data_IF_047233169375
#
_entry.id   IF_047233169375
#
_cell.length_a   1.000
_cell.length_b   1.000
_cell.length_c   1.000
_cell.angle_alpha   90.00
_cell.angle_beta   90.00
_cell.angle_gamma   90.00
#
_symmetry.space_group_name_H-M   'P 1'
#
loop_
_entity.id
_entity.type
_entity.pdbx_description
1 polymer ?
#
# COMPACT_ATOMS: atom_id res chain seq x y z
N UNK A 1 35.53 -0.50 28.73
CA UNK A 1 34.12 -0.16 28.03
C UNK A 1 34.11 -0.70 26.67
N UNK A 2 33.42 -1.50 26.62
CA UNK A 2 32.84 -2.28 25.68
C UNK A 2 31.95 -0.95 25.22
N UNK A 3 32.57 -0.57 23.97
CA UNK A 3 31.39 0.41 22.78
C UNK A 3 30.22 -0.53 22.40
N UNK A 4 28.94 -0.15 23.11
CA UNK A 4 27.91 -1.19 23.24
C UNK A 4 27.80 -0.49 21.75
N UNK A 5 28.07 -1.68 20.71
CA UNK A 5 27.02 -1.70 19.01
C UNK A 5 25.64 -1.36 19.15
N UNK A 6 25.49 0.20 18.38
CA UNK A 6 24.31 0.72 18.53
C UNK A 6 23.48 -0.26 18.08
N UNK A 7 22.36 -0.18 18.77
CA UNK A 7 20.98 -1.34 18.34
C UNK A 7 20.68 -0.92 16.50
N UNK A 8 20.79 0.64 16.03
CA UNK A 8 20.98 0.88 14.79
C UNK A 8 21.80 1.02 13.89
N UNK A 9 21.38 0.39 12.59
CA UNK A 9 22.65 0.13 11.40
C UNK A 9 23.16 1.66 11.14
N UNK A 10 23.78 2.66 11.45
CA UNK A 10 24.47 3.51 11.35
C UNK A 10 24.80 4.14 10.04
N UNK A 11 25.04 3.05 9.14
CA UNK A 11 25.34 3.12 7.72
C UNK A 11 24.48 3.98 7.09
N UNK A 12 23.04 3.98 7.81
CA UNK A 12 22.18 4.07 7.02
C UNK A 12 22.17 6.08 6.73
N UNK A 13 23.05 6.38 7.98
CA UNK A 13 23.18 8.26 8.46
C UNK A 13 24.05 8.23 8.35
N UNK A 14 25.09 7.66 8.34
CA UNK A 14 26.74 8.07 8.33
C UNK A 14 27.37 7.36 7.02
N UNK A 15 26.69 6.45 6.84
CA UNK A 15 27.50 5.88 5.01
C UNK A 15 27.11 5.98 3.90
N UNK A 16 27.64 5.30 2.96
CA UNK A 16 27.29 5.66 1.20
C UNK A 16 25.44 5.59 0.90
N UNK A 17 25.45 6.78 0.58
CA UNK A 17 23.72 6.88 0.91
C UNK A 17 22.95 5.96 -0.09
N UNK A 18 23.43 5.63 -1.67
CA UNK A 18 22.74 4.81 -2.08
C UNK A 18 22.73 3.58 -2.16
N UNK A 19 24.23 2.75 -1.14
CA UNK A 19 23.80 1.78 -0.63
C UNK A 19 22.91 1.58 0.69
N UNK A 20 22.42 2.61 1.28
CA UNK A 20 21.69 3.03 2.36
C UNK A 20 19.95 2.72 2.16
N UNK A 21 19.61 3.40 0.92
CA UNK A 21 18.74 3.77 -0.20
C UNK A 21 18.59 2.08 -0.29
N UNK A 22 19.27 1.65 -1.46
CA UNK A 22 19.01 0.25 -1.94
C UNK A 22 18.89 -0.49 -1.22
N UNK A 23 19.83 -0.37 0.21
CA UNK A 23 19.02 -1.46 1.48
C UNK A 23 17.92 -1.57 1.78
N UNK A 24 16.88 -0.22 1.97
CA UNK A 24 15.78 -0.58 2.30
C UNK A 24 14.78 -0.61 1.04
N UNK A 25 15.17 -0.31 0.06
CA UNK A 25 14.16 -0.16 -1.35
C UNK A 25 13.73 -1.58 -1.99
N UNK A 26 14.95 -2.14 -1.92
CA UNK A 26 15.17 -3.83 -2.68
C UNK A 26 14.04 -4.79 -1.95
N UNK A 27 14.34 -4.65 -1.02
CA UNK A 27 13.12 -5.96 0.32
C UNK A 27 11.86 -5.45 0.08
N UNK A 28 11.74 -3.76 0.05
CA UNK A 28 10.01 -3.43 0.30
C UNK A 28 9.73 -3.89 -1.11
N UNK A 29 10.42 -3.22 -1.93
CA UNK A 29 9.86 -3.59 -3.17
C UNK A 29 9.19 -4.86 -3.34
N UNK A 30 10.19 -5.65 -3.39
CA UNK A 30 9.72 -6.97 -3.76
C UNK A 30 8.53 -7.15 -2.25
N UNK A 31 8.57 -7.23 -1.11
CA UNK A 31 7.15 -7.25 -0.54
C UNK A 31 6.07 -6.74 -0.75
N UNK A 32 6.14 -5.48 -1.67
CA UNK A 32 4.74 -5.09 -2.21
C UNK A 32 4.59 -5.98 -3.24
N UNK A 33 5.50 -6.61 -3.76
CA UNK A 33 4.91 -7.24 -5.00
C UNK A 33 4.73 -8.26 -5.08
N UNK A 34 5.11 -9.17 -3.92
CA UNK A 34 4.85 -10.19 -3.00
C UNK A 34 3.36 -10.47 -2.62
N UNK A 35 2.78 -9.18 -2.08
CA UNK A 35 1.62 -8.89 -1.33
C UNK A 35 0.55 -8.98 -2.80
N UNK A 36 1.38 -8.18 -3.94
CA UNK A 36 0.44 -7.94 -5.08
C UNK A 36 0.31 -9.01 -5.91
N UNK A 37 0.86 -9.99 -5.64
CA UNK A 37 0.67 -11.17 -6.34
C UNK A 37 0.30 -12.14 -5.81
N UNK A 38 0.08 -12.28 -4.34
CA UNK A 38 -1.23 -13.07 -3.49
C UNK A 38 -2.19 -12.94 -3.86
N UNK A 39 -2.17 -11.58 -3.81
CA UNK A 39 -3.95 -10.98 -4.22
C UNK A 39 -4.14 -11.54 -5.36
N UNK A 40 -3.56 -11.72 -6.58
CA UNK A 40 -3.88 -12.27 -7.82
C UNK A 40 -4.26 -14.25 -7.84
N UNK A 41 -3.49 -14.42 -6.62
CA UNK A 41 -3.16 -16.17 -6.70
C UNK A 41 -4.44 -16.28 -6.02
N UNK A 42 -4.97 -15.29 -5.04
CA UNK A 42 -6.19 -15.71 -4.13
C UNK A 42 -7.40 -15.91 -4.92
N UNK A 43 -7.21 -15.05 -6.10
CA UNK A 43 -8.68 -14.68 -6.88
C UNK A 43 -8.90 -15.52 -7.88
N UNK A 44 -7.05 -16.44 -8.51
CA UNK A 44 -7.10 -17.12 -9.24
C UNK A 44 -7.69 -18.32 -8.44
N UNK A 45 -7.26 -19.16 -7.76
CA UNK A 45 -7.29 -20.48 -6.80
C UNK A 45 -9.03 -20.36 -6.24
N UNK A 46 -9.32 -19.09 -6.17
CA UNK A 46 -11.12 -19.48 -5.63
C UNK A 46 -12.01 -19.32 -7.26
N UNK A 47 -11.58 -18.67 -8.32
CA UNK A 47 -12.25 -18.56 -9.42
C UNK A 47 -12.33 -20.23 -10.06
N UNK A 48 -11.08 -20.74 -10.19
CA UNK A 48 -11.21 -22.13 -10.39
C UNK A 48 -11.46 -23.71 -9.46
N UNK A 49 -11.29 -23.34 -8.41
CA UNK A 49 -11.75 -24.51 -7.35
C UNK A 49 -13.33 -24.39 -6.85
N UNK A 50 -14.03 -23.09 -6.69
CA UNK A 50 -15.41 -22.81 -6.66
C UNK A 50 -16.22 -22.07 -7.93
N UNK A 51 -15.26 -21.06 -8.43
CA UNK A 51 -16.21 -20.75 -9.70
C UNK A 51 -16.65 -19.57 -9.70
N UNK A 52 -16.94 -18.48 -10.58
CA UNK A 52 -17.18 -17.29 -10.70
C UNK A 52 -17.68 -16.44 -9.44
N UNK A 53 -18.94 -17.31 -9.27
CA UNK A 53 -19.99 -16.28 -8.10
C UNK A 53 -19.33 -16.27 -7.20
N UNK A 54 -17.68 -17.32 -6.74
CA UNK A 54 -17.19 -17.00 -5.09
C UNK A 54 -16.03 -16.09 -5.52
N UNK A 55 -15.42 -16.18 -6.57
CA UNK A 55 -14.25 -15.30 -6.95
C UNK A 55 -15.33 -13.61 -7.14
N UNK A 56 -16.30 -13.48 -7.27
CA UNK A 56 -17.39 -12.29 -7.61
C UNK A 56 -17.15 -11.93 -5.84
N UNK A 57 -17.95 -12.84 -5.43
CA UNK A 57 -17.84 -12.42 -4.31
C UNK A 57 -16.48 -11.94 -2.77
N UNK A 58 -15.66 -12.36 -3.40
CA UNK A 58 -14.26 -12.17 -2.60
C UNK A 58 -13.85 -10.79 -3.39
N UNK A 59 -13.81 -10.46 -4.64
CA UNK A 59 -14.15 -8.93 -5.21
C UNK A 59 -14.64 -7.99 -4.26
N UNK A 60 -15.96 -8.11 -4.21
CA UNK A 60 -16.28 -7.43 -3.78
C UNK A 60 -16.56 -6.83 -2.34
N UNK A 61 -15.95 -8.25 -1.60
CA UNK A 61 -15.91 -8.08 0.22
C UNK A 61 -14.10 -7.71 -0.01
N UNK A 62 -13.30 -7.59 -0.72
CA UNK A 62 -12.08 -6.78 -0.53
C UNK A 62 -11.99 -5.78 -0.64
N UNK A 63 -12.60 -5.26 -1.65
CA UNK A 63 -13.13 -3.98 -1.87
C UNK A 63 -13.88 -2.60 -0.60
N UNK A 64 -14.74 -3.72 -0.03
CA UNK A 64 -15.21 -3.13 1.45
C UNK A 64 -14.13 -3.41 2.12
N UNK A 65 -13.72 -4.48 2.36
CA UNK A 65 -12.56 -4.31 3.26
C UNK A 65 -11.10 -3.64 3.18
N UNK A 66 -11.04 -3.30 1.88
CA UNK A 66 -9.63 -2.45 1.60
C UNK A 66 -9.87 -1.01 2.66
N UNK A 67 -11.25 -0.01 2.12
CA UNK A 67 -11.24 0.78 2.54
C UNK A 67 -10.80 1.05 4.42
N UNK A 68 -10.90 0.04 5.15
CA UNK A 68 -10.63 0.00 6.30
C UNK A 68 -9.45 -0.51 6.53
N UNK A 69 -8.69 -1.31 5.65
CA UNK A 69 -7.34 -1.31 5.97
C UNK A 69 -6.62 -0.27 5.18
N UNK A 70 -7.23 0.43 4.51
CA UNK A 70 -6.31 2.02 4.22
C UNK A 70 -6.43 2.83 4.99
N UNK A 71 -7.50 2.85 5.95
CA UNK A 71 -7.50 3.91 6.99
C UNK A 71 -6.94 3.71 8.17
N UNK A 72 -6.63 2.41 8.32
CA UNK A 72 -6.04 1.32 9.27
C UNK A 72 -4.20 1.86 9.18
N UNK A 73 -3.71 1.42 8.07
CA UNK A 73 -2.50 1.78 7.79
C UNK A 73 -1.97 3.28 7.47
N UNK A 74 -2.85 4.14 7.65
CA UNK A 74 -2.58 5.50 7.98
C UNK A 74 -1.95 5.99 9.16
N UNK A 75 -2.55 5.26 10.10
CA UNK A 75 -2.09 4.97 11.77
C UNK A 75 -0.47 4.84 11.93
N UNK A 76 0.09 3.55 10.77
CA UNK A 76 1.60 3.04 10.44
C UNK A 76 1.68 3.86 10.11
N UNK A 77 1.67 5.11 8.96
CA UNK A 77 2.33 5.63 8.37
C UNK A 77 2.55 6.63 9.54
N UNK A 78 2.28 7.42 10.42
CA UNK A 78 1.91 8.08 11.50
C UNK A 78 3.40 7.47 12.58
N UNK A 79 3.15 6.39 12.71
CA UNK A 79 4.20 5.64 13.69
C UNK A 79 5.82 5.42 12.89
N UNK A 80 5.79 4.96 11.72
CA UNK A 80 7.00 5.71 10.45
C UNK A 80 7.66 6.28 10.53
N UNK A 81 6.83 7.69 10.84
CA UNK A 81 7.70 9.05 10.60
C UNK A 81 8.00 9.46 12.11
N UNK A 82 7.61 8.68 13.22
CA UNK A 82 8.17 8.36 14.58
C UNK A 82 9.31 8.01 14.82
N UNK A 83 9.34 6.72 14.99
CA UNK A 83 10.30 5.64 14.48
C UNK A 83 11.45 6.04 13.33
N UNK A 84 11.29 6.26 12.31
CA UNK A 84 12.71 6.54 11.32
C UNK A 84 12.93 7.66 12.37
N UNK A 85 12.74 8.61 12.73
CA UNK A 85 13.27 9.78 13.61
C UNK A 85 13.66 9.33 14.84
N UNK A 86 13.27 8.87 15.51
CA UNK A 86 14.33 8.21 16.57
C UNK A 86 15.24 7.16 16.69
N UNK A 87 14.86 6.28 15.41
CA UNK A 87 15.95 5.47 15.38
C UNK A 87 17.16 6.31 14.76
N UNK A 88 16.81 6.98 13.86
CA UNK A 88 17.58 8.25 13.37
C UNK A 88 18.66 8.81 14.24
N UNK A 89 17.72 9.18 15.48
CA UNK A 89 18.60 9.94 16.40
C UNK A 89 19.31 8.56 17.91
N UNK A 90 19.20 7.66 17.48
CA UNK A 90 19.77 6.86 18.23
C UNK A 90 18.50 6.55 20.24
N UNK A 91 17.65 6.73 19.94
CA UNK A 91 16.91 6.93 20.83
C UNK A 91 15.71 5.39 20.38
N UNK A 92 16.66 4.36 21.30
CA UNK A 92 15.48 3.08 21.33
C UNK A 92 14.44 2.94 21.86
N UNK A 93 14.66 3.43 23.35
CA UNK A 93 13.24 3.37 24.43
C UNK A 93 12.06 4.43 23.62
N UNK A 94 12.48 5.39 22.97
CA UNK A 94 11.41 6.46 22.23
C UNK A 94 10.76 4.93 20.92
N UNK A 95 11.70 4.81 20.45
CA UNK A 95 11.18 3.79 19.33
C UNK A 95 10.50 2.86 19.51
N UNK A 96 11.09 1.72 21.15
CA UNK A 96 9.83 0.91 21.45
C UNK A 96 8.43 1.28 21.60
N UNK A 97 8.63 2.52 22.64
CA UNK A 97 6.88 3.18 23.26
C UNK A 97 6.57 3.87 22.29
N UNK A 98 6.92 4.04 20.63
CA UNK A 98 6.16 4.10 19.49
C UNK A 98 5.35 3.21 18.99
N UNK A 99 6.29 1.97 19.11
CA UNK A 99 5.57 0.56 18.35
C UNK A 99 4.78 0.46 19.17
N UNK A 100 5.13 0.27 20.13
CA UNK A 100 4.19 -0.34 21.69
C UNK A 100 2.47 0.26 21.50
N UNK A 101 2.69 1.67 21.90
CA UNK A 101 1.53 2.31 21.04
C UNK A 101 0.68 2.43 19.83
N UNK A 102 1.72 2.21 19.24
CA UNK A 102 0.82 1.71 17.76
C UNK A 102 0.18 0.65 17.60
N UNK A 103 0.56 -0.40 18.40
CA UNK A 103 0.13 -1.95 18.60
C UNK A 103 -1.00 -1.88 19.56
N UNK A 104 -0.71 -0.93 20.45
CA UNK A 104 -2.41 -1.06 21.54
C UNK A 104 -3.36 -0.31 20.59
N UNK A 105 -3.27 0.96 19.91
CA UNK A 105 -4.43 1.61 18.93
C UNK A 105 -4.77 0.81 18.10
N UNK A 106 -3.76 -0.39 17.61
CA UNK A 106 -4.20 -1.09 16.07
C UNK A 106 -5.16 -1.91 16.39
N UNK A 107 -4.77 -2.47 17.49
CA UNK A 107 -5.63 -3.65 18.55
C UNK A 107 -6.92 -3.29 18.88
N UNK A 108 -6.69 -2.04 19.57
CA UNK A 108 -8.10 -1.48 20.04
C UNK A 108 -9.06 -0.96 19.29
N UNK A 109 -8.73 -0.08 17.58
CA UNK A 109 -9.56 -0.09 17.27
C UNK A 109 -10.30 -0.96 16.44
N UNK A 110 -9.28 -2.25 16.20
CA UNK A 110 -9.39 -3.51 15.51
C UNK A 110 -10.52 -4.47 15.74
N UNK A 111 -10.37 -4.40 17.17
CA UNK A 111 -11.11 -5.36 18.10
C UNK A 111 -12.78 -4.51 18.64
N UNK A 112 -11.79 -3.53 19.40
CA UNK A 112 -13.39 -2.10 19.84
C UNK A 112 -13.77 -1.72 19.18
N UNK A 113 -13.81 -1.94 17.53
CA UNK A 113 -14.61 -0.78 16.64
C UNK A 113 -14.77 -1.70 15.39
N UNK A 114 -13.78 -2.15 14.79
CA UNK A 114 -13.66 -2.55 13.41
C UNK A 114 -14.15 -3.97 13.03
N UNK A 115 -13.87 -5.05 14.31
CA UNK A 115 -14.65 -6.11 14.10
C UNK A 115 -16.06 -6.20 14.66
N UNK A 116 -16.67 -5.38 15.56
CA UNK A 116 -17.82 -5.43 16.33
C UNK A 116 -18.96 -4.59 15.05
N UNK A 117 -18.68 -3.41 14.26
CA UNK A 117 -18.86 -2.69 13.35
C UNK A 117 -18.93 -3.21 12.17
N UNK A 118 -18.14 -3.68 11.47
CA UNK A 118 -17.93 -4.73 10.58
C UNK A 118 -18.57 -5.54 10.42
N UNK A 119 -18.59 -6.83 11.57
CA UNK A 119 -19.71 -7.76 11.71
C UNK A 119 -21.18 -7.39 11.37
N UNK A 120 -21.74 -6.04 12.25
CA UNK A 120 -22.79 -6.23 12.11
C UNK A 120 -23.57 -5.21 10.96
N UNK A 121 -22.55 -4.41 10.34
CA UNK A 121 -22.92 -3.58 9.48
C UNK A 121 -22.36 -4.55 7.60
N UNK A 122 -21.92 -5.58 7.66
CA UNK A 122 -21.48 -6.33 6.36
C UNK A 122 -22.36 -6.37 5.79
N UNK A 123 -24.23 -7.18 6.14
CA UNK A 123 -25.02 -7.27 5.67
C UNK A 123 -25.08 -5.45 4.41
N UNK A 124 -25.55 -4.38 4.92
CA UNK A 124 -25.96 -3.41 4.65
C UNK A 124 -24.65 -3.23 3.91
N UNK A 125 -23.38 -2.95 4.16
CA UNK A 125 -22.26 -2.45 3.16
C UNK A 125 -22.30 -3.64 1.52
N UNK A 126 -22.82 -4.65 1.82
CA UNK A 126 -23.46 -5.34 0.77
C UNK A 126 -24.34 -5.27 0.02
N UNK A 127 -25.27 -4.91 0.07
CA UNK A 127 -26.68 -4.02 -0.20
C UNK A 127 -26.42 -2.26 -0.76
N UNK A 128 -25.38 -1.66 0.01
CA UNK A 128 -25.01 -0.61 -0.29
C UNK A 128 -24.09 -0.72 -1.83
N UNK A 129 -23.26 -1.80 -2.23
CA UNK A 129 -22.56 -1.94 -3.43
C UNK A 129 -23.37 -3.06 -4.57
N UNK A 130 -24.64 -2.93 -4.19
CA UNK A 130 -25.61 -3.43 -4.81
C UNK A 130 -25.20 -5.52 -5.30
N UNK A 131 -24.62 -5.94 -4.67
CA UNK A 131 -24.18 -7.04 -4.40
C UNK A 131 -25.39 -8.28 -4.65
N UNK A 132 -25.25 -8.65 -5.84
CA UNK A 132 -26.20 -9.65 -6.39
C UNK A 132 -26.52 -10.64 -5.17
N UNK A 133 -27.94 -11.54 -4.94
CA UNK A 133 -28.34 -12.69 -3.92
C UNK A 133 -27.22 -13.27 -3.70
N UNK A 134 -26.78 -14.00 -4.99
CA UNK A 134 -26.02 -15.23 -4.98
C UNK A 134 -24.32 -14.98 -4.43
N UNK A 135 -24.10 -13.90 -4.83
CA UNK A 135 -22.70 -13.25 -4.51
C UNK A 135 -23.15 -13.09 -3.20
N UNK A 136 -24.01 -12.28 -2.44
CA UNK A 136 -23.70 -11.86 -1.05
C UNK A 136 -24.08 -12.95 -0.29
N UNK A 137 -24.65 -14.17 -0.79
CA UNK A 137 -24.84 -15.36 0.30
C UNK A 137 -22.90 -15.78 0.46
N UNK A 138 -22.22 -15.62 -0.77
CA UNK A 138 -20.70 -15.67 -0.38
C UNK A 138 -20.28 -15.08 0.20
N UNK A 139 -20.51 -13.74 -0.21
CA UNK A 139 -19.49 -12.57 0.91
C UNK A 139 -19.37 -12.35 2.02
N UNK A 140 -21.13 -12.26 2.80
CA UNK A 140 -21.41 -12.30 3.90
C UNK A 140 -20.30 -12.94 4.83
N UNK A 141 -20.55 -14.12 4.87
CA UNK A 141 -19.29 -15.07 5.14
C UNK A 141 -17.93 -14.52 5.57
N UNK A 142 -17.30 -14.46 4.23
CA UNK A 142 -16.22 -14.01 4.20
C UNK A 142 -15.96 -12.56 5.12
N UNK A 143 -16.79 -11.20 4.40
CA UNK A 143 -16.51 -9.98 4.86
C UNK A 143 -16.47 -9.96 6.21
N UNK A 144 -17.42 -11.08 7.50
CA UNK A 144 -17.54 -11.04 8.25
C UNK A 144 -16.46 -11.45 8.94
N UNK A 145 -15.64 -12.87 8.47
CA UNK A 145 -14.20 -13.18 8.88
C UNK A 145 -13.45 -12.16 8.84
N UNK A 146 -13.20 -11.24 8.03
CA UNK A 146 -12.27 -10.68 7.57
C UNK A 146 -12.16 -9.59 8.82
N UNK A 147 -13.56 -9.05 8.78
CA UNK A 147 -13.72 -8.39 10.00
C UNK A 147 -12.97 -8.67 11.27
N UNK A 148 -13.70 -9.70 11.61
CA UNK A 148 -13.51 -10.80 12.96
C UNK A 148 -12.15 -10.55 13.41
N UNK A 149 -11.04 -11.18 12.14
CA UNK A 149 -9.78 -11.50 12.90
C UNK A 149 -8.85 -11.40 11.79
N UNK A 150 -9.07 -10.29 11.04
CA UNK A 150 -8.00 -9.55 9.89
C UNK A 150 -6.47 -8.45 11.18
N UNK A 151 -6.91 -8.55 12.29
CA UNK A 151 -5.99 -8.10 13.23
C UNK A 151 -4.03 -8.60 13.32
N UNK A 152 -4.26 -10.13 13.04
CA UNK A 152 -3.14 -10.55 12.89
C UNK A 152 -2.69 -10.03 11.50
N UNK A 153 -3.06 -10.07 10.28
CA UNK A 153 -2.65 -8.75 9.32
C UNK A 153 -2.52 -7.33 9.56
N UNK A 154 -3.40 -6.63 10.34
CA UNK A 154 -2.91 -5.64 10.81
C UNK A 154 -1.81 -5.56 11.42
N UNK A 155 -1.22 -6.14 12.66
CA UNK A 155 0.23 -6.35 13.03
C UNK A 155 1.48 -6.57 12.29
N UNK A 156 0.80 -7.16 11.19
CA UNK A 156 2.03 -7.31 10.07
C UNK A 156 2.39 -6.23 9.52
N UNK A 157 1.11 -5.77 9.14
CA UNK A 157 1.48 -4.06 8.25
C UNK A 157 2.40 -3.34 9.18
N UNK A 158 2.06 -3.28 10.57
CA UNK A 158 2.20 -2.05 11.29
C UNK A 158 3.95 -2.74 11.83
N UNK A 159 4.18 -3.61 11.57
CA UNK A 159 5.48 -4.05 12.06
C UNK A 159 6.52 -4.02 10.84
N UNK A 160 5.63 -4.10 9.74
CA UNK A 160 6.73 -3.87 8.81
C UNK A 160 6.93 -2.87 8.28
N UNK A 161 5.81 -1.81 8.76
CA UNK A 161 6.08 0.01 8.76
C UNK A 161 7.48 0.18 9.62
N UNK A 162 7.21 -0.29 11.10
CA UNK A 162 8.30 0.24 12.68
C UNK A 162 10.01 -0.41 12.06
N UNK A 163 9.69 -1.87 11.49
CA UNK A 163 10.97 -2.40 11.02
C UNK A 163 12.04 -1.69 10.06
N UNK A 164 11.41 -1.42 9.23
CA UNK A 164 11.65 -0.80 7.88
C UNK A 164 12.00 1.16 8.20
N UNK A 165 11.22 1.54 8.94
CA UNK A 165 11.27 2.55 9.39
C UNK A 165 12.82 2.63 10.55
N UNK A 166 12.73 1.63 10.89
CA UNK A 166 14.19 1.68 12.18
C UNK A 166 15.59 0.75 11.25
N UNK A 167 15.39 0.57 9.59
CA UNK A 167 16.12 0.47 9.08
C UNK A 167 16.48 -1.29 8.49
N UNK A 168 15.42 -2.03 9.40
CA UNK A 168 15.34 -3.27 8.82
C UNK A 168 14.40 -3.58 8.12
N UNK A 169 14.59 -3.80 6.59
CA UNK A 169 13.52 -4.20 5.72
C UNK A 169 13.84 -5.28 5.33
N UNK A 170 14.48 -6.18 5.50
CA UNK A 170 14.44 -7.49 5.50
C UNK A 170 13.77 -8.62 6.04
N UNK A 171 13.63 -8.12 7.55
CA UNK A 171 13.07 -8.98 8.36
C UNK A 171 11.57 -9.15 7.86
N UNK A 172 10.22 -7.77 7.89
CA UNK A 172 9.24 -7.96 6.90
C UNK A 172 9.14 -8.63 5.95
N UNK A 173 10.19 -8.04 4.59
CA UNK A 173 10.01 -9.05 3.57
C UNK A 173 10.07 -10.86 3.84
N UNK A 174 10.91 -11.28 4.72
CA UNK A 174 10.83 -12.90 4.94
C UNK A 174 9.74 -13.11 5.56
N UNK A 175 8.80 -11.93 6.47
CA UNK A 175 7.93 -12.67 6.74
C UNK A 175 6.55 -12.70 5.64
N UNK A 176 6.90 -11.20 5.04
CA UNK A 176 5.92 -11.61 3.98
C UNK A 176 5.80 -12.07 2.81
N UNK A 177 7.01 -13.08 2.68
CA UNK A 177 7.51 -14.12 1.38
C UNK A 177 6.52 -15.81 2.70
N UNK A 178 6.82 -15.79 4.01
CA UNK A 178 6.60 -16.74 4.29
C UNK A 178 5.19 -16.70 4.49
N UNK A 179 4.14 -15.53 4.58
CA UNK A 179 3.17 -15.15 4.66
C UNK A 179 1.95 -15.28 3.69
N UNK A 180 3.23 -15.22 2.45
CA UNK A 180 1.86 -15.62 1.29
C UNK A 180 2.61 -17.23 1.18
N UNK A 181 3.61 -17.78 1.29
CA UNK A 181 3.34 -19.38 1.23
C UNK A 181 2.96 -19.81 2.25
N UNK A 182 2.73 -19.50 3.17
CA UNK A 182 1.89 -20.37 4.36
C UNK A 182 0.18 -20.09 4.00
N UNK A 183 -0.01 -18.65 3.44
CA UNK A 183 -1.67 -18.47 3.03
C UNK A 183 -1.69 -18.92 1.69
N UNK A 184 -0.96 -18.90 0.54
CA UNK A 184 -1.33 -20.22 -0.61
C UNK A 184 -1.61 -21.53 -0.36
N UNK A 185 -0.72 -22.50 0.81
CA UNK A 185 -1.32 -23.85 1.32
C UNK A 185 -2.46 -23.57 2.08
N UNK A 186 -2.54 -23.22 3.05
CA UNK A 186 -3.96 -22.88 3.67
C UNK A 186 -5.29 -22.16 3.22
N UNK A 187 -4.94 -21.97 1.61
CA UNK A 187 -5.92 -21.45 0.93
C UNK A 187 -6.14 -23.08 0.22
N UNK A 188 -5.25 -23.80 -0.33
CA UNK A 188 -5.44 -24.94 -1.08
C UNK A 188 -6.19 -26.05 -0.32
N UNK A 189 -6.08 -26.10 1.15
CA UNK A 189 -6.39 -26.71 1.81
C UNK A 189 -7.99 -26.83 2.43
N UNK A 190 -8.10 -25.37 2.73
CA UNK A 190 -9.10 -24.37 3.30
C UNK A 190 -10.32 -24.68 2.19
N UNK A 191 -10.23 -24.28 1.37
CA UNK A 191 -10.70 -24.08 -0.55
C UNK A 191 -11.27 -25.44 -0.79
N UNK A 192 -10.49 -26.26 -0.71
CA UNK A 192 -10.80 -27.52 -1.13
C UNK A 192 -11.38 -28.79 -0.32
N UNK A 193 -10.63 -28.68 0.74
CA UNK A 193 -11.22 -29.43 1.84
C UNK A 193 -9.81 -30.66 1.73
N UNK A 194 -9.51 -31.16 2.55
CA UNK A 194 -7.87 -32.04 2.42
C UNK A 194 -8.59 -33.42 3.50
N UNK A 195 -8.80 -34.45 3.57
CA UNK A 195 -9.64 -36.01 3.94
C UNK A 195 -10.61 -35.38 5.50
N UNK A 196 -10.21 -35.16 6.63
CA UNK A 196 -10.94 -35.12 7.49
C UNK A 196 -11.26 -33.59 7.27
N UNK A 197 -11.09 -32.31 6.34
CA UNK A 197 -10.97 -31.04 6.53
C UNK A 197 -12.09 -30.94 5.88
N UNK A 198 -13.09 -30.40 5.89
CA UNK A 198 -14.50 -30.27 4.89
C UNK A 198 -13.97 -29.16 4.27
N UNK A 199 -14.85 -29.12 2.75
CA UNK A 199 -14.43 -27.51 1.92
C UNK A 199 -14.91 -26.87 2.24
N UNK A 200 -14.66 -25.64 2.86
CA UNK A 200 -15.27 -24.18 3.18
C UNK A 200 -14.97 -23.23 2.04
N UNK A 201 -14.97 -23.67 0.61
CA UNK A 201 -15.49 -22.70 -0.19
C UNK A 201 -14.29 -21.37 -0.21
N UNK A 202 -15.24 -20.54 -0.78
CA UNK A 202 -14.77 -18.70 -0.35
C UNK A 202 -14.41 -18.40 1.17
N UNK A 203 -14.92 -19.06 2.13
CA UNK A 203 -14.36 -19.45 3.05
C UNK A 203 -13.63 -19.40 4.00
N UNK A 204 -12.81 -20.48 2.90
CA UNK A 204 -11.63 -21.27 3.89
C UNK A 204 -10.38 -20.04 3.03
N UNK A 205 -10.72 -19.12 2.11
CA UNK A 205 -9.85 -18.14 1.18
C UNK A 205 -10.04 -17.13 2.68
N UNK A 206 -10.81 -16.71 2.97
CA UNK A 206 -10.85 -15.45 4.24
C UNK A 206 -10.26 -16.36 5.34
N UNK A 207 -10.72 -17.45 5.77
CA UNK A 207 -9.85 -18.23 7.24
C UNK A 207 -8.24 -18.35 6.71
N UNK A 208 -8.16 -18.45 5.69
CA UNK A 208 -6.08 -18.71 5.14
C UNK A 208 -5.79 -17.42 5.23
N UNK A 209 -6.06 -16.26 4.75
CA UNK A 209 -5.78 -15.22 5.38
C UNK A 209 -5.79 -14.69 6.78
N UNK A 210 -6.74 -14.71 7.51
CA UNK A 210 -6.62 -14.43 8.71
C UNK A 210 -5.85 -15.51 9.41
N UNK A 211 -6.07 -17.08 9.72
CA UNK A 211 -5.11 -17.81 9.96
C UNK A 211 -3.24 -17.17 9.64
N UNK A 212 -3.51 -17.29 8.56
CA UNK A 212 -1.69 -16.69 8.29
C UNK A 212 -1.38 -15.52 8.67
N UNK A 213 -1.94 -14.10 8.68
CA UNK A 213 -1.97 -13.47 9.44
C UNK A 213 -1.85 -13.17 10.75
N UNK A 214 -2.36 -14.55 11.64
CA UNK A 214 -2.78 -14.67 13.29
C UNK A 214 -1.35 -14.95 13.44
N UNK A 215 -0.46 -16.35 12.67
CA UNK A 215 0.72 -17.24 13.07
C UNK A 215 1.85 -16.03 12.88
N UNK A 216 1.73 -15.49 12.33
CA UNK A 216 2.96 -14.15 11.95
C UNK A 216 2.94 -13.23 12.72
N UNK A 217 1.65 -12.98 12.84
CA UNK A 217 1.23 -11.77 14.35
C UNK A 217 2.03 -12.29 15.68
N UNK A 218 1.57 -13.80 15.59
CA UNK A 218 1.91 -14.72 17.09
C UNK A 218 3.21 -14.87 16.90
N UNK A 219 4.39 -14.95 16.17
CA UNK A 219 5.71 -14.48 16.14
C UNK A 219 5.97 -13.29 16.06
N UNK A 220 5.28 -12.42 15.73
CA UNK A 220 6.09 -10.68 15.40
C UNK A 220 5.76 -10.69 17.24
N UNK A 221 4.92 -10.72 17.54
CA UNK A 221 4.63 -10.11 19.62
C UNK A 221 5.51 -11.13 20.23
N UNK A 222 5.83 -12.41 19.88
CA UNK A 222 6.85 -13.24 20.68
C UNK A 222 8.16 -12.24 20.58
N UNK A 223 8.88 -12.07 18.96
CA UNK A 223 9.88 -11.24 19.19
C UNK A 223 9.96 -9.95 19.39
N UNK A 224 9.17 -9.27 19.43
CA UNK A 224 9.00 -7.67 20.68
C UNK A 224 8.92 -8.02 21.55
N UNK A 225 8.48 -9.04 22.21
CA UNK A 225 8.61 -9.12 23.87
C UNK A 225 9.83 -10.04 24.28
N UNK A 226 10.09 -10.86 23.57
CA UNK A 226 11.73 -11.51 23.86
C UNK A 226 13.00 -10.48 23.63
N UNK A 227 12.65 -9.72 22.77
CA UNK A 227 14.02 -8.88 22.29
C UNK A 227 14.74 -10.14 20.93
N UNK A 228 15.24 -9.12 19.87
CA UNK A 228 15.82 -9.63 18.52
C UNK A 228 15.44 -9.34 17.41
N UNK A 229 14.99 -8.05 17.64
CA UNK A 229 14.93 -7.27 16.47
C UNK A 229 15.36 -5.81 16.83
N UNK A 230 15.54 -5.04 15.89
CA UNK A 230 15.96 -3.55 15.90
C UNK A 230 14.63 -2.53 16.30
N UNK A 231 13.31 -3.39 16.82
CA UNK A 231 12.61 -2.87 17.42
C UNK A 231 11.89 -4.16 18.19
N UNK A 232 11.47 -3.23 19.91
CA UNK A 232 10.73 -4.25 20.54
C UNK A 232 9.76 -3.38 21.57
N UNK A 233 8.84 -4.18 22.72
CA UNK A 233 8.28 -3.75 23.23
C UNK A 233 8.87 -3.15 24.31
N UNK A 234 8.59 -2.34 25.16
CA UNK A 234 9.16 -1.75 26.50
C UNK A 234 8.85 -3.00 27.34
N UNK A 235 11.01 -3.08 27.96
CA UNK A 235 10.46 -3.66 29.14
C UNK A 235 10.33 -3.30 30.99
N UNK A 236 9.02 -3.01 31.20
CA UNK A 236 8.93 -2.42 32.63
C UNK A 236 7.53 -1.75 32.62
N UNK A 237 7.34 -1.11 33.62
CA UNK A 237 5.85 0.40 34.09
C UNK A 237 5.91 0.68 33.29
N UNK A 238 4.69 1.40 32.27
CA UNK A 238 4.31 2.31 31.60
C UNK A 238 3.49 1.77 30.75
N UNK A 239 3.24 -0.15 30.61
CA UNK A 239 2.42 0.04 29.35
C UNK A 239 0.76 0.87 29.01
N UNK A 240 0.43 1.47 29.79
CA UNK A 240 -0.76 2.05 29.60
C UNK A 240 -1.10 3.08 28.20
N UNK A 241 -1.95 3.59 28.00
CA UNK A 241 -2.49 4.24 26.66
C UNK A 241 -1.43 5.83 26.97
N UNK A 242 -0.31 6.44 26.01
CA UNK A 242 0.34 7.60 25.83
C UNK A 242 -0.63 8.06 25.08
N UNK A 243 -1.41 8.93 25.44
CA UNK A 243 -2.25 10.37 24.33
C UNK A 243 -2.00 10.91 23.57
N UNK A 244 -0.18 11.27 24.56
CA UNK A 244 1.09 12.44 23.72
C UNK A 244 1.05 11.23 22.40
N UNK A 245 1.59 10.28 22.54
CA UNK A 245 2.15 9.24 21.04
C UNK A 245 1.09 9.29 20.64
N UNK A 246 -0.45 8.43 20.88
CA UNK A 246 -1.35 8.27 20.17
C UNK A 246 -1.99 9.77 19.67
N UNK A 247 -1.75 10.50 19.95
CA UNK A 247 -2.07 12.02 19.12
C UNK A 247 -1.38 12.42 18.25
N UNK A 248 0.17 11.88 18.09
CA UNK A 248 1.48 11.67 16.99
C UNK A 248 0.95 11.07 16.07
N UNK A 249 0.81 10.12 16.56
CA UNK A 249 0.31 8.95 15.46
C UNK A 249 -0.73 9.37 14.63
N UNK A 250 -1.84 10.07 15.03
CA UNK A 250 -3.06 10.25 14.12
C UNK A 250 -2.73 11.94 13.51
N UNK A 251 -1.84 12.59 13.91
CA UNK A 251 -1.42 13.59 13.67
C UNK A 251 -0.54 13.53 12.13
N UNK A 252 0.37 12.29 12.00
CA UNK A 252 0.41 12.14 10.97
C UNK A 252 0.02 11.28 9.87
N UNK A 253 -0.83 10.07 10.69
CA UNK A 253 -1.62 9.17 10.12
C UNK A 253 -2.57 9.66 9.26
N UNK A 254 -3.60 10.21 10.30
CA UNK A 254 -4.73 10.48 9.59
C UNK A 254 -4.97 11.27 8.07
N UNK A 255 -4.14 12.46 8.02
CA UNK A 255 -4.05 13.08 6.63
C UNK A 255 -3.22 12.34 5.51
N UNK A 256 -3.10 10.93 5.78
CA UNK A 256 -2.83 10.02 4.45
C UNK A 256 -3.84 8.69 4.42
N UNK A 257 -4.02 8.71 5.53
CA UNK A 257 -5.65 7.75 5.57
C UNK A 257 -6.56 8.78 4.86
N UNK A 258 -6.99 9.88 4.90
CA UNK A 258 -7.66 10.39 3.79
C UNK A 258 -6.98 10.75 2.51
N UNK A 259 -6.07 10.86 2.27
CA UNK A 259 -5.32 10.74 1.00
C UNK A 259 -5.87 9.18 0.67
N UNK A 260 -5.30 8.23 0.85
CA UNK A 260 -5.79 6.53 0.33
C UNK A 260 -7.43 6.84 0.41
N UNK A 261 -8.41 7.25 1.20
CA UNK A 261 -9.95 7.00 0.69
C UNK A 261 -10.12 7.77 -0.41
N UNK A 262 -9.30 9.38 -0.56
CA UNK A 262 -10.00 10.47 -1.60
C UNK A 262 -9.01 9.68 -2.97
N UNK A 263 -8.22 8.78 -3.38
CA UNK A 263 -7.15 8.10 -4.48
C UNK A 263 -8.42 7.21 -4.57
N UNK A 264 -9.23 6.39 -3.75
CA UNK A 264 -10.09 5.69 -4.10
C UNK A 264 -11.24 5.78 -5.01
N UNK A 265 -11.79 6.95 -4.34
CA UNK A 265 -12.99 7.07 -4.31
C UNK A 265 -12.58 8.37 -5.89
N UNK A 266 -11.38 8.83 -6.15
CA UNK A 266 -10.90 9.19 -7.29
C UNK A 266 -11.21 8.28 -8.25
N UNK A 267 -10.46 6.96 -8.31
CA UNK A 267 -10.60 5.33 -9.06
C UNK A 267 -11.86 5.45 -9.19
N UNK A 268 -12.66 5.10 -8.42
CA UNK A 268 -14.14 4.94 -9.02
C UNK A 268 -14.56 5.99 -9.70
N UNK A 269 -14.72 7.15 -9.61
CA UNK A 269 -15.00 8.32 -10.40
C UNK A 269 -14.63 7.79 -12.17
N UNK A 270 -12.67 7.67 -11.51
CA UNK A 270 -12.51 7.37 -13.10
C UNK A 270 -13.07 6.49 -13.89
N UNK A 271 -13.80 5.26 -13.19
CA UNK A 271 -14.47 3.82 -14.18
C UNK A 271 -15.48 4.75 -14.37
N UNK A 272 -16.32 5.39 -13.74
CA UNK A 272 -17.72 6.37 -14.60
C UNK A 272 -17.61 6.68 -15.59
N UNK A 273 -16.68 7.50 -15.94
CA UNK A 273 -16.14 8.10 -17.42
C UNK A 273 -15.94 6.72 -18.09
N UNK A 274 -14.80 5.97 -17.83
CA UNK A 274 -14.51 4.75 -18.94
C UNK A 274 -16.14 4.15 -19.04
N UNK A 275 -16.87 4.26 -18.22
CA UNK A 275 -18.30 3.43 -18.50
C UNK A 275 -19.09 3.98 -19.29
N UNK A 276 -18.44 5.18 -19.68
CA UNK A 276 -20.14 6.03 -20.28
C UNK A 276 -19.28 6.22 -21.68
N UNK A 277 -18.46 5.72 -22.48
CA UNK A 277 -17.50 5.67 -23.49
C UNK A 277 -18.62 4.74 -24.50
N UNK A 278 -18.65 5.05 -25.92
CA UNK A 278 -19.33 4.00 -26.74
C UNK A 278 -19.05 2.65 -26.82
N UNK A 279 -17.99 2.53 -26.41
CA UNK A 279 -16.87 0.88 -26.16
C UNK A 279 -16.59 0.42 -25.43
N UNK A 280 -17.40 1.08 -24.39
CA UNK A 280 -17.46 1.08 -22.41
C UNK A 280 -16.62 -0.44 -22.22
N UNK A 281 -17.44 -1.28 -22.54
CA UNK A 281 -16.95 -2.84 -22.47
C UNK A 281 -15.48 -3.27 -22.75
N UNK A 282 -15.04 -2.57 -24.42
CA UNK A 282 -13.99 -2.85 -24.71
C UNK A 282 -12.59 -1.68 -23.76
N UNK A 283 -12.79 -0.61 -23.62
CA UNK A 283 -12.30 -0.11 -22.41
C UNK A 283 -11.99 0.02 -20.80
N UNK A 284 -13.15 -0.31 -20.59
CA UNK A 284 -12.71 -1.21 -19.76
C UNK A 284 -11.93 -2.50 -19.10
N UNK A 285 -12.38 -3.48 -20.01
CA UNK A 285 -11.24 -4.29 -20.29
C UNK A 285 -10.36 -4.32 -20.51
N UNK A 286 -9.75 -3.20 -21.16
CA UNK A 286 -8.11 -2.56 -21.52
C UNK A 286 -7.84 -2.08 -20.58
N UNK A 287 -8.33 -1.21 -19.68
CA UNK A 287 -8.56 -0.91 -18.17
C UNK A 287 -8.00 -1.50 -17.39
N UNK A 288 -8.58 -2.81 -17.09
CA UNK A 288 -7.80 -4.09 -15.87
C UNK A 288 -7.05 -4.47 -15.95
N UNK A 289 -7.02 -4.91 -17.30
CA UNK A 289 -5.68 -5.43 -17.76
C UNK A 289 -4.40 -4.66 -17.90
N UNK A 290 -4.10 -3.17 -18.58
CA UNK A 290 -3.04 -2.61 -18.76
C UNK A 290 -2.98 -1.60 -17.41
N UNK A 291 -3.72 -1.11 -16.79
CA UNK A 291 -3.69 -0.44 -15.75
C UNK A 291 -3.99 -1.28 -13.88
N UNK A 292 -4.47 -2.20 -13.85
CA UNK A 292 -4.86 -3.02 -12.95
C UNK A 292 -3.80 -4.18 -12.61
N UNK A 293 -3.64 -4.83 -13.70
CA UNK A 293 -2.69 -6.11 -13.92
C UNK A 293 -1.79 -5.48 -14.11
N UNK A 294 -0.96 -5.33 -15.23
CA UNK A 294 0.35 -4.82 -16.17
C UNK A 294 1.19 -3.57 -15.24
N UNK A 295 0.25 -2.36 -15.28
CA UNK A 295 0.85 -1.08 -14.58
C UNK A 295 0.87 -1.27 -12.95
N UNK A 296 0.45 -2.18 -12.28
CA UNK A 296 0.46 -2.76 -11.03
C UNK A 296 2.50 -2.88 -10.27
N UNK A 297 2.48 -3.26 -11.50
CA UNK A 297 4.35 -4.21 -11.40
C UNK A 297 5.05 -2.46 -11.00
N UNK A 298 4.55 -1.66 -11.62
CA UNK A 298 5.24 0.08 -11.47
C UNK A 298 4.73 0.58 -9.97
N UNK A 299 3.34 0.55 -9.83
CA UNK A 299 2.92 0.71 -8.52
C UNK A 299 3.43 0.24 -7.41
N UNK A 300 3.67 -1.32 -7.42
CA UNK A 300 3.94 -1.56 -6.38
C UNK A 300 5.68 -1.42 -5.92
N UNK A 301 6.12 -1.64 -6.93
CA UNK A 301 7.60 -1.23 -7.02
C UNK A 301 7.87 0.19 -6.17
N UNK A 302 6.93 1.25 -6.78
CA UNK A 302 7.13 3.26 -6.53
C UNK A 302 6.74 2.78 -5.40
N UNK A 303 5.31 2.70 -4.82
CA UNK A 303 5.19 2.21 -3.44
C UNK A 303 6.06 1.72 -2.46
N UNK A 304 6.91 0.85 -2.77
CA UNK A 304 8.32 -0.12 -1.97
C UNK A 304 9.35 1.22 -2.29
N UNK A 305 9.63 1.77 -2.71
CA UNK A 305 10.57 2.78 -2.86
C UNK A 305 9.51 4.55 -1.86
N UNK A 306 8.65 4.44 -2.14
CA UNK A 306 7.80 5.68 -1.13
C UNK A 306 8.01 5.35 -0.03
N UNK A 307 7.87 3.98 0.35
CA UNK A 307 8.64 3.72 1.82
C UNK A 307 9.83 3.21 2.51
N UNK A 308 11.16 3.16 1.51
CA UNK A 308 12.55 3.36 1.64
C UNK A 308 12.66 4.63 1.59
N UNK A 309 11.94 5.73 0.42
CA UNK A 309 12.35 7.40 0.69
C UNK A 309 11.84 7.83 2.12
N UNK A 310 10.87 7.30 2.51
CA UNK A 310 10.39 7.46 3.71
C UNK A 310 10.73 7.13 5.23
N UNK A 311 11.32 6.13 5.13
CA UNK A 311 12.53 5.40 6.25
C UNK A 311 13.55 6.43 5.98
N UNK A 312 14.90 6.19 4.85
CA UNK A 312 16.01 7.32 4.94
C UNK A 312 16.14 8.60 5.25
N UNK A 313 15.10 9.65 4.95
CA UNK A 313 14.27 10.59 4.85
C UNK A 313 14.48 10.94 6.16
N UNK A 314 13.63 10.38 7.12
CA UNK A 314 13.13 10.25 8.63
C UNK A 314 14.37 9.90 9.17
N UNK A 315 15.27 9.26 9.32
CA UNK A 315 16.68 8.83 9.74
C UNK A 315 16.96 9.95 9.80
N UNK A 316 17.65 10.46 8.70
CA UNK A 316 18.63 11.59 8.23
C UNK A 316 18.45 12.59 9.03
N UNK A 317 16.83 12.48 8.48
CA UNK A 317 16.10 14.35 9.47
C UNK A 317 16.33 14.07 10.88
N UNK A 318 16.32 12.94 11.32
CA UNK A 318 16.15 12.47 13.03
C UNK A 318 18.01 12.29 13.45
N UNK A 319 18.51 12.17 12.58
CA UNK A 319 20.32 12.45 13.07
C UNK A 319 20.66 14.09 12.97
N UNK A 320 19.97 15.04 12.13
CA UNK A 320 20.07 16.49 11.66
C UNK A 320 20.86 16.43 10.65
N UNK A 321 20.86 15.63 9.70
CA UNK A 321 20.88 15.80 7.98
C UNK A 321 20.13 15.86 7.35
N UNK A 322 19.74 17.10 7.44
CA UNK A 322 18.33 17.53 6.49
C UNK A 322 18.61 17.11 4.76
N UNK A 323 20.29 17.68 4.97
CA UNK A 323 20.56 17.17 3.45
C UNK A 323 21.27 16.27 2.63
N UNK A 324 20.72 15.12 3.93
CA UNK A 324 21.06 13.81 2.96
C UNK A 324 19.44 13.03 3.16
N UNK A 325 18.79 13.40 3.83
CA UNK A 325 17.34 13.55 3.91
C UNK A 325 16.66 14.01 2.36
N UNK A 326 17.52 15.13 1.96
CA UNK A 326 16.95 15.39 0.69
C UNK A 326 17.19 14.73 -0.70
N UNK A 327 18.74 14.29 -0.19
CA UNK A 327 19.65 13.63 -1.41
C UNK A 327 19.32 11.78 -1.69
N UNK A 328 18.66 11.25 -0.46
CA UNK A 328 17.85 9.90 -0.42
C UNK A 328 16.75 9.96 -1.32
N UNK A 329 16.00 10.81 -1.21
CA UNK A 329 14.96 11.10 -1.94
C UNK A 329 14.75 10.96 -3.50
N UNK A 330 16.19 11.77 -4.00
CA UNK A 330 16.49 11.69 -5.31
C UNK A 330 17.43 10.40 -5.86
N UNK A 331 17.65 9.61 -4.68
CA UNK A 331 18.19 8.65 -5.12
C UNK A 331 17.37 7.72 -5.32
N UNK A 332 16.06 7.39 -4.48
CA UNK A 332 14.86 6.82 -4.31
C UNK A 332 14.36 6.90 -5.57
N UNK A 333 14.09 8.28 -6.30
CA UNK A 333 13.77 8.74 -7.44
C UNK A 333 14.14 8.01 -8.48
N UNK A 334 15.85 8.00 -8.43
CA UNK A 334 16.40 7.40 -9.51
C UNK A 334 16.34 5.52 -10.08
N UNK A 335 16.18 5.24 -8.52
CA UNK A 335 16.08 3.72 -8.78
C UNK A 335 14.38 3.51 -9.28
N UNK A 336 13.67 4.56 -8.87
CA UNK A 336 12.32 4.03 -9.96
C UNK A 336 12.03 4.40 -11.16
N UNK A 337 12.77 5.36 -11.09
CA UNK A 337 13.05 5.57 -12.58
C UNK A 337 13.58 4.22 -13.63
N UNK A 338 14.60 3.83 -13.06
CA UNK A 338 15.68 2.81 -13.41
C UNK A 338 14.33 1.69 -13.76
N UNK A 339 13.43 1.44 -12.77
CA UNK A 339 12.07 0.38 -13.11
C UNK A 339 11.39 0.82 -13.88
N UNK A 340 11.08 2.66 -13.88
CA UNK A 340 10.13 2.49 -14.69
C UNK A 340 10.20 2.62 -16.04
N UNK A 341 11.60 3.23 -16.72
CA UNK A 341 12.03 2.83 -17.50
C UNK A 341 12.08 1.29 -18.44
N UNK A 342 12.17 0.58 -17.82
CA UNK A 342 12.26 -0.65 -18.10
C UNK A 342 10.95 -1.46 -18.53
N UNK A 343 10.16 -1.76 -17.63
CA UNK A 343 8.88 -1.55 -17.52
C UNK A 343 8.39 -0.85 -18.84
N UNK A 344 8.33 0.62 -18.93
CA UNK A 344 7.71 1.34 -20.25
C UNK A 344 8.03 0.96 -21.13
N UNK A 345 9.35 0.14 -21.27
CA UNK A 345 9.58 -0.01 -23.04
C UNK A 345 8.90 -1.60 -22.87
N UNK A 346 8.95 -1.95 -21.80
CA UNK A 346 7.87 -3.21 -22.46
C UNK A 346 6.83 -2.79 -23.26
N UNK A 347 5.88 -1.79 -22.11
CA UNK A 347 4.74 -1.46 -22.57
C UNK A 347 4.73 -0.90 -23.71
N UNK A 348 6.16 0.32 -24.93
CA UNK A 348 6.25 0.55 -25.64
C UNK A 348 6.18 0.09 -27.10
N UNK A 349 6.96 -1.24 -26.23
CA UNK A 349 7.53 -1.83 -27.98
C UNK A 349 6.77 -3.60 -28.00
N UNK A 350 6.14 -3.99 -27.18
CA UNK A 350 5.70 -5.32 -26.96
C UNK A 350 3.89 -5.26 -26.01
N UNK A 351 3.04 -4.33 -26.77
CA UNK A 351 1.93 -4.22 -26.06
C UNK A 351 1.09 -5.45 -26.60
N UNK A 352 0.85 -5.54 -27.49
CA UNK A 352 0.31 -6.72 -28.37
C UNK A 352 0.62 -7.72 -27.63
N UNK A 353 1.88 -8.29 -26.87
CA UNK A 353 1.98 -9.62 -27.10
C UNK A 353 1.83 -9.60 -25.25
N UNK A 354 1.99 -8.49 -24.28
CA UNK A 354 1.92 -8.15 -22.63
C UNK A 354 0.31 -8.76 -23.04
N UNK A 355 -0.52 -8.17 -24.07
CA UNK A 355 -1.79 -8.09 -23.75
C UNK A 355 -2.48 -9.59 -24.07
N UNK A 356 -2.14 -10.07 -24.92
CA UNK A 356 -2.33 -11.31 -25.67
C UNK A 356 -2.07 -12.54 -24.11
N UNK A 357 -0.99 -12.19 -23.13
CA UNK A 357 -0.87 -13.37 -22.24
C UNK A 357 -1.85 -12.89 -21.60
N UNK A 358 -2.59 -12.21 -21.30
CA UNK A 358 -4.76 -12.42 -20.67
C UNK A 358 -5.59 -12.13 -21.97
N UNK A 359 -4.95 -13.59 -22.73
CA UNK A 359 -6.57 -13.55 -23.78
C UNK A 359 -7.06 -12.50 -24.71
N UNK A 360 -5.97 -11.70 -24.54
CA UNK A 360 -6.91 -10.31 -25.53
C UNK A 360 -6.57 -10.53 -26.79
N UNK A 361 -8.06 -11.02 -27.40
CA UNK A 361 -7.50 -11.09 -29.04
C UNK A 361 -9.21 -10.78 -29.99
N UNK A 362 -9.67 -9.48 -29.27
CA UNK A 362 -10.57 -8.93 -29.96
C UNK A 362 -9.67 -8.03 -30.33
N UNK A 363 -9.91 -7.12 -31.74
CA UNK A 363 -9.34 -6.06 -32.14
C UNK A 363 -9.25 -4.65 -32.40
N UNK A 364 -10.80 -4.49 -31.32
CA UNK A 364 -11.05 -3.31 -30.87
C UNK A 364 -10.60 -3.21 -29.18
N UNK A 365 -10.40 -4.37 -28.48
CA UNK A 365 -9.58 -4.14 -27.19
C UNK A 365 -8.55 -3.76 -26.89
N UNK A 366 -7.86 -4.78 -28.34
CA UNK A 366 -6.58 -5.10 -28.52
C UNK A 366 -5.90 -3.13 -28.75
N UNK A 367 -6.88 -2.53 -29.62
CA UNK A 367 -5.84 -1.10 -30.00
C UNK A 367 -6.50 -0.56 -29.08
N UNK A 368 -7.66 -0.32 -28.44
CA UNK A 368 -7.22 0.68 -26.76
C UNK A 368 -6.79 -0.06 -25.80
N UNK A 369 -6.15 -1.23 -25.43
CA UNK A 369 -5.16 -1.55 -25.19
C UNK A 369 -3.74 -1.40 -24.95
N UNK A 370 -3.20 -1.29 -26.35
CA UNK A 370 -2.28 -0.68 -27.01
C UNK A 370 -1.95 0.76 -27.09
N UNK A 371 -3.48 1.62 -26.94
CA UNK A 371 -3.09 2.98 -26.64
C UNK A 371 -2.66 3.42 -25.18
N UNK A 372 -3.30 3.20 -24.21
CA UNK A 372 -3.50 2.80 -23.13
C UNK A 372 -1.97 2.44 -22.32
N UNK A 373 -1.47 1.47 -22.57
CA UNK A 373 -0.10 0.86 -22.45
C UNK A 373 0.96 1.90 -22.58
N UNK A 374 0.79 2.10 -24.16
CA UNK A 374 1.59 3.40 -24.35
C UNK A 374 1.60 4.39 -23.55
N UNK A 375 0.34 5.17 -23.51
CA UNK A 375 0.25 6.37 -22.45
C UNK A 375 1.12 5.52 -20.99
N UNK A 376 0.74 4.95 -20.43
CA UNK A 376 1.29 4.06 -19.16
C UNK A 376 2.51 4.20 -19.03
N UNK A 377 3.46 3.94 -20.56
CA UNK A 377 5.06 3.75 -20.10
C UNK A 377 5.72 5.14 -19.82
N UNK A 378 4.82 6.07 -20.62
CA UNK A 378 5.40 7.76 -20.23
C UNK A 378 4.72 8.13 -19.00
N UNK A 379 3.68 7.33 -18.18
CA UNK A 379 2.56 7.85 -16.81
C UNK A 379 3.67 7.31 -15.82
N UNK A 380 4.56 5.84 -16.33
CA UNK A 380 5.28 5.60 -14.94
C UNK A 380 5.97 6.38 -14.51
N UNK A 381 7.35 7.02 -15.69
CA UNK A 381 8.12 7.60 -15.33
C UNK A 381 7.74 8.58 -14.03
N UNK A 382 6.89 9.60 -14.17
CA UNK A 382 6.25 10.68 -13.70
C UNK A 382 5.34 10.28 -12.30
N UNK A 383 4.90 8.98 -11.89
CA UNK A 383 4.42 8.42 -10.76
C UNK A 383 5.41 7.75 -9.59
N UNK A 384 6.28 7.45 -10.23
CA UNK A 384 7.67 6.66 -9.62
C UNK A 384 8.22 7.95 -8.91
N UNK A 385 8.56 8.96 -9.45
CA UNK A 385 9.49 9.86 -9.08
C UNK A 385 7.95 10.85 -7.61
N UNK A 386 6.90 10.91 -8.71
CA UNK A 386 6.18 11.80 -7.52
C UNK A 386 5.67 11.16 -5.93
N UNK A 387 5.86 9.47 -6.48
CA UNK A 387 5.93 8.15 -4.82
C UNK A 387 7.36 8.89 -4.23
N UNK A 388 7.68 8.60 -4.62
CA UNK A 388 9.39 8.59 -3.86
C UNK A 388 9.72 10.13 -3.58
N UNK A 389 8.94 10.94 -4.04
CA UNK A 389 8.76 12.59 -3.10
C UNK A 389 7.87 12.65 -2.26
N UNK A 390 6.54 11.92 -2.51
CA UNK A 390 5.65 11.84 -1.65
C UNK A 390 6.26 11.26 -0.02
N UNK A 391 7.25 9.90 -0.28
CA UNK A 391 7.85 9.21 0.94
C UNK A 391 8.80 10.32 1.71
N UNK A 392 9.56 10.74 0.94
CA UNK A 392 10.60 12.20 1.59
C UNK A 392 9.73 13.06 2.31
N UNK A 393 8.27 13.45 2.00
CA UNK A 393 7.66 14.66 2.80
C UNK A 393 7.12 13.57 3.40
N UNK A 394 6.46 12.48 3.49
CA UNK A 394 5.81 11.95 4.63
C UNK A 394 6.69 11.81 5.67
N UNK A 395 7.50 10.86 5.33
CA UNK A 395 8.81 9.89 6.11
C UNK A 395 9.45 11.66 7.25
N UNK A 396 9.55 12.73 6.69
CA UNK A 396 10.19 13.96 7.27
C UNK A 396 8.74 14.64 8.04
N UNK A 397 7.43 14.18 7.91
CA UNK A 397 6.19 14.72 8.93
C UNK A 397 5.48 15.31 7.71
N UNK A 398 5.69 15.99 7.05
CA UNK A 398 4.75 16.30 5.94
C UNK A 398 3.91 15.48 5.32
N UNK A 399 2.93 15.50 5.79
CA UNK A 399 1.99 14.09 5.25
C UNK A 399 0.58 14.69 5.10
N UNK A 400 0.55 16.00 5.48
CA UNK A 400 -0.48 17.22 4.53
C UNK A 400 -0.47 17.54 3.38
N UNK A 401 0.73 18.16 2.72
CA UNK A 401 0.81 18.32 1.80
C UNK A 401 0.57 17.00 0.13
N UNK A 402 1.05 16.20 1.00
CA UNK A 402 0.47 14.98 0.00
C UNK A 402 -0.31 14.64 -0.24
N UNK A 403 -1.39 14.98 0.77
CA UNK A 403 -2.50 15.01 0.48
C UNK A 403 -3.35 15.86 -0.36
N UNK A 404 -3.27 17.45 -0.75
CA UNK A 404 -3.63 18.16 -1.10
C UNK A 404 -3.18 17.56 -2.62
N UNK A 405 -1.95 17.59 -2.44
CA UNK A 405 -1.18 16.88 -3.81
C UNK A 405 -2.16 15.79 -4.61
N UNK A 406 -2.57 14.78 -3.90
CA UNK A 406 -3.00 14.06 -4.53
C UNK A 406 -4.63 14.27 -4.80
N UNK A 407 -5.52 14.52 -3.99
CA UNK A 407 -6.42 15.75 -4.38
C UNK A 407 -6.46 16.00 -5.53
N UNK A 408 -6.04 17.15 -5.82
CA UNK A 408 -5.41 17.67 -7.03
C UNK A 408 -4.95 17.00 -8.65
N UNK A 409 -4.02 16.00 -8.49
CA UNK A 409 -3.51 15.25 -9.32
C UNK A 409 -4.31 14.30 -9.43
N UNK A 410 -5.20 13.70 -8.45
CA UNK A 410 -5.74 12.27 -8.54
C UNK A 410 -7.07 12.66 -8.91
N UNK A 411 -8.35 13.86 -8.71
CA UNK A 411 -9.40 14.32 -8.66
C UNK A 411 -9.39 15.00 -9.58
N UNK A 412 -8.97 16.23 -9.24
CA UNK A 412 -9.46 17.27 -9.92
C UNK A 412 -8.69 17.77 -11.06
N UNK A 413 -7.71 16.93 -11.34
CA UNK A 413 -7.41 17.34 -12.39
C UNK A 413 -7.56 16.31 -13.51
N UNK A 414 -7.61 15.16 -13.48
CA UNK A 414 -7.99 14.00 -14.26
C UNK A 414 -9.60 13.97 -14.69
N UNK A 415 -10.50 14.37 -13.35
CA UNK A 415 -11.92 13.96 -13.89
C UNK A 415 -12.24 15.37 -14.48
N UNK A 416 -11.37 16.32 -14.18
CA UNK A 416 -11.99 17.71 -14.71
C UNK A 416 -11.37 17.39 -16.40
N UNK A 417 -10.67 17.10 -16.56
CA UNK A 417 -10.48 17.03 -18.22
C UNK A 417 -11.58 16.25 -18.51
N UNK A 418 -11.56 15.02 -18.15
CA UNK A 418 -12.58 14.26 -18.42
C UNK A 418 -14.19 14.57 -18.54
N UNK A 419 -14.64 15.54 -17.80
CA UNK A 419 -15.40 16.45 -17.64
C UNK A 419 -15.61 17.50 -18.88
N UNK A 420 -14.83 18.39 -18.71
CA UNK A 420 -14.67 19.30 -19.71
C UNK A 420 -14.87 18.77 -21.33
N UNK A 421 -13.95 17.72 -21.63
CA UNK A 421 -13.89 17.36 -22.86
C UNK A 421 -15.06 16.49 -23.13
N UNK A 422 -15.89 15.59 -22.21
CA UNK A 422 -17.22 15.51 -22.24
C UNK A 422 -18.29 16.19 -22.67
N UNK A 423 -18.56 17.47 -21.90
CA UNK A 423 -19.04 18.54 -21.89
C UNK A 423 -19.21 19.44 -23.60
N UNK A 424 -18.04 19.54 -24.12
CA UNK A 424 -17.40 20.17 -25.32
C UNK A 424 -17.20 19.14 -26.61
N UNK A 425 -16.91 18.19 -26.64
CA UNK A 425 -17.12 16.82 -27.51
C UNK A 425 -17.40 16.03 -27.31
N UNK A 426 -16.54 14.81 -28.17
CA UNK A 426 -17.19 13.68 -27.76
C UNK A 426 -15.66 12.67 -26.92
N UNK A 427 -16.64 12.38 -25.43
CA UNK A 427 -15.20 11.67 -24.99
C UNK A 427 -15.04 10.58 -25.78
N UNK A 428 -13.50 10.09 -26.05
CA UNK A 428 -12.83 8.83 -26.96
C UNK A 428 -11.71 8.12 -25.46
N UNK A 429 -11.78 7.09 -25.40
CA UNK A 429 -10.80 6.56 -24.81
C UNK A 429 -9.08 7.25 -24.69
N UNK A 430 -8.85 7.67 -25.40
CA UNK A 430 -7.30 8.36 -25.49
C UNK A 430 -7.52 9.71 -24.28
N UNK A 431 -8.72 10.52 -24.42
CA UNK A 431 -8.60 11.75 -23.96
C UNK A 431 -8.85 10.98 -22.22
N UNK A 432 -9.39 9.94 -21.96
CA UNK A 432 -8.62 9.54 -20.62
C UNK A 432 -7.63 9.12 -20.14
N UNK A 433 -7.41 8.57 -21.00
CA UNK A 433 -5.93 7.88 -20.82
C UNK A 433 -4.50 9.02 -20.56
N UNK A 434 -5.05 9.91 -21.87
CA UNK A 434 -4.42 11.09 -21.57
C UNK A 434 -4.42 12.50 -20.06
N UNK A 435 -5.91 12.05 -19.82
CA UNK A 435 -6.16 12.81 -17.90
C UNK A 435 -5.08 12.10 -16.81
N UNK A 436 -4.97 10.73 -17.14
CA UNK A 436 -4.25 10.23 -16.12
C UNK A 436 -3.29 10.37 -16.08
N UNK A 437 -2.04 10.49 -17.69
CA UNK A 437 -0.83 10.69 -17.51
C UNK A 437 -0.96 12.51 -16.64
N UNK A 438 -1.69 13.20 -16.87
CA UNK A 438 -1.87 14.65 -16.89
C UNK A 438 -2.09 14.87 -15.37
N UNK A 439 -2.49 13.75 -14.57
CA UNK A 439 -2.64 13.79 -12.87
C UNK A 439 -1.46 13.01 -12.73
N UNK A 440 -0.52 11.76 -13.24
CA UNK A 440 0.40 11.71 -12.47
C UNK A 440 1.66 12.69 -12.91
N UNK A 441 1.62 13.12 -14.45
CA UNK A 441 2.48 14.55 -14.48
C UNK A 441 2.39 15.38 -13.13
N UNK A 442 1.42 16.08 -12.58
CA UNK A 442 0.88 17.32 -11.67
C UNK A 442 1.19 16.27 -10.74
N UNK A 443 1.22 15.34 -10.37
CA UNK A 443 1.46 14.90 -8.63
C UNK A 443 2.94 14.59 -8.67
N UNK A 444 3.56 14.84 -9.77
CA UNK A 444 4.66 14.83 -9.72
C UNK A 444 5.52 16.07 -9.51
N UNK A 445 5.28 17.24 -10.48
CA UNK A 445 5.76 18.55 -10.71
C UNK A 445 5.31 19.14 -9.15
N UNK A 446 4.17 18.90 -8.46
CA UNK A 446 3.87 19.57 -7.37
C UNK A 446 4.34 18.61 -6.19
N UNK A 447 4.92 17.41 -6.02
CA UNK A 447 5.32 16.93 -5.41
C UNK A 447 7.00 17.33 -5.18
N UNK A 448 7.98 17.45 -6.30
CA UNK A 448 8.69 17.87 -6.61
C UNK A 448 9.39 19.61 -6.18
N UNK A 449 7.91 20.08 -6.00
CA UNK A 449 8.17 21.51 -5.58
C UNK A 449 7.92 22.00 -4.76
N UNK A 450 6.61 21.27 -3.94
CA UNK A 450 6.68 21.17 -2.63
C UNK A 450 7.91 20.81 -1.93
N UNK A 451 8.87 19.46 -2.33
CA UNK A 451 9.65 18.76 -1.74
C UNK A 451 11.44 20.38 -1.41
N UNK A 452 10.82 20.44 -2.60
CA UNK A 452 12.24 21.62 -2.80
C UNK A 452 12.13 22.94 -1.86
N UNK A 453 10.89 23.37 -1.60
CA UNK A 453 10.54 24.93 -0.71
C UNK A 453 10.86 24.43 0.32
N UNK A 454 11.60 23.19 1.18
CA UNK A 454 12.55 22.77 2.37
C UNK A 454 11.55 22.79 3.56
N UNK A 455 10.14 23.30 3.38
CA UNK A 455 9.52 23.54 4.54
C UNK A 455 9.55 22.36 5.72
N UNK A 456 9.62 20.93 4.87
CA UNK A 456 9.80 19.73 5.67
C UNK A 456 10.86 20.01 6.29
N UNK A 457 12.17 20.31 6.32
CA UNK A 457 13.56 20.90 7.26
C UNK A 457 12.86 20.91 8.52
N UNK A 458 11.69 21.96 8.88
CA UNK A 458 11.75 22.77 10.38
C UNK A 458 10.50 21.30 11.09
N UNK A 459 9.93 20.62 9.93
CA UNK A 459 8.55 20.03 11.09
C UNK A 459 9.56 19.23 12.35
N UNK A 460 9.50 19.61 13.91
CA UNK A 460 9.31 18.87 15.18
C UNK A 460 7.88 17.78 15.41
N UNK A 461 8.68 16.74 15.93
CA UNK A 461 8.22 15.87 16.42
C UNK A 461 8.07 16.16 18.45
N UNK A 462 7.01 15.87 18.69
CA UNK A 462 6.73 16.41 20.46
C UNK A 462 6.43 14.86 21.44
N UNK A 463 7.61 14.38 21.17
CA UNK A 463 7.55 12.88 22.27
C UNK A 463 8.20 12.88 22.96
N UNK A 464 8.47 13.67 24.18
CA UNK A 464 8.93 13.68 25.42
C UNK A 464 9.35 12.30 25.69
#
# INVERSE_FOLDING_TARGET
MTETASRYDRSIVEGPLRSAVWKIAWPTMLTNAIGGLQGIVDHVLVGNLVGYKANAAIGVSWQIFLVVIVFISSLFTGMSVLVARFAGAGEPDKVDRVVYQAFLTAIGISIGILAPVGYFLAPFLLDLVNAAPEVKTEALPFLRIMFGFSSGMMIFFMLGGALRSAGDARTPMLLGITMTVLNLVLNIVLIRGLGPIPAFGTRGSAMGTCITGGLVAGYAIWKLWTGGWVVAFPRGRGLGPDWTIIRELFRFGLPTGIQGIAMNIGGVLMLSFIGSLAQSAAAQAAFAVSYTELFSLITWTSVGLMGSAAAVAGQNLGAHHPDRANESVHIAARYGLTVAVFVGLLFAFLPGQLLAVFGMHDAVVVDVGVQLLRVLSVSGLFITVALAFTGGLQGTGDTKSPLYISMISQILVPLGICFVIQQTGTLDPIDIWLAILAGHATRCVLSVLRFRQGQWRHIAVNVQ
#
